data_IF_382209738155
#
_entry.id   IF_382209738155
#
_cell.length_a   1.000
_cell.length_b   1.000
_cell.length_c   1.000
_cell.angle_alpha   90.00
_cell.angle_beta   90.00
_cell.angle_gamma   90.00
#
_symmetry.space_group_name_H-M   'P 1'
#
loop_
_entity.id
_entity.type
_entity.pdbx_description
1 polymer ?
#
# COMPACT_ATOMS: atom_id res chain seq x y z
N UNK A 1 -57.36 -88.54 28.49
CA UNK A 1 -56.21 -88.82 28.01
C UNK A 1 -55.90 -87.32 27.52
N UNK A 2 -54.76 -86.59 27.85
CA UNK A 2 -54.53 -85.46 28.01
C UNK A 2 -53.86 -84.97 26.80
N UNK A 3 -54.08 -84.10 26.06
CA UNK A 3 -53.20 -83.28 25.07
C UNK A 3 -53.11 -81.43 25.49
N UNK A 4 -51.79 -81.81 25.48
CA UNK A 4 -51.35 -80.89 25.51
C UNK A 4 -50.73 -79.42 24.86
N UNK A 5 -51.06 -78.56 24.68
CA UNK A 5 -51.27 -77.17 23.41
C UNK A 5 -49.85 -76.55 23.90
N UNK A 6 -48.78 -76.49 22.98
CA UNK A 6 -47.59 -75.78 23.16
C UNK A 6 -48.23 -74.49 22.66
N UNK A 7 -48.40 -73.56 23.42
CA UNK A 7 -48.05 -71.56 22.61
C UNK A 7 -46.66 -71.34 22.38
N UNK A 8 -46.56 -71.44 20.98
CA UNK A 8 -45.41 -70.52 20.69
C UNK A 8 -45.70 -68.92 20.70
N UNK A 9 -44.27 -68.58 21.79
CA UNK A 9 -44.41 -67.17 21.80
C UNK A 9 -43.28 -66.67 20.91
N UNK A 10 -43.90 -65.50 19.81
CA UNK A 10 -43.33 -65.20 18.39
C UNK A 10 -42.43 -63.64 19.43
N UNK A 11 -41.38 -63.84 19.89
CA UNK A 11 -40.56 -62.26 20.17
C UNK A 11 -40.55 -61.50 19.21
N UNK A 12 -40.95 -60.60 18.96
CA UNK A 12 -40.91 -59.57 17.93
C UNK A 12 -39.08 -58.58 18.61
N UNK A 13 -38.62 -58.25 17.62
CA UNK A 13 -37.26 -58.21 17.71
C UNK A 13 -38.08 -56.24 16.86
N UNK A 14 -37.51 -55.19 17.99
CA UNK A 14 -37.32 -54.09 17.16
C UNK A 14 -36.23 -53.97 16.98
N UNK A 15 -35.99 -53.38 15.75
CA UNK A 15 -34.60 -53.07 15.41
C UNK A 15 -34.68 -51.15 15.63
N UNK A 16 -34.13 -50.30 16.62
CA UNK A 16 -33.91 -49.37 16.61
C UNK A 16 -33.43 -48.61 15.54
N UNK A 17 -33.44 -47.80 14.44
CA UNK A 17 -32.23 -47.78 13.68
C UNK A 17 -32.50 -46.01 13.71
N UNK A 18 -30.87 -45.96 14.69
CA UNK A 18 -30.72 -44.41 15.24
C UNK A 18 -29.69 -43.94 13.60
N UNK A 19 -30.60 -43.12 12.96
CA UNK A 19 -29.72 -42.01 12.01
C UNK A 19 -28.93 -41.10 12.54
N UNK A 20 -27.64 -41.32 12.24
CA UNK A 20 -26.96 -40.23 13.17
C UNK A 20 -26.91 -39.18 11.81
N UNK A 21 -27.50 -38.10 12.58
CA UNK A 21 -27.74 -36.65 11.49
C UNK A 21 -25.86 -36.04 11.46
N UNK A 22 -25.18 -36.03 10.84
CA UNK A 22 -24.05 -35.63 10.50
C UNK A 22 -24.10 -33.85 10.22
N UNK A 23 -23.95 -33.13 10.71
CA UNK A 23 -23.96 -31.78 11.13
C UNK A 23 -22.79 -31.62 10.35
N UNK A 24 -22.51 -31.03 9.13
CA UNK A 24 -21.09 -30.48 8.24
C UNK A 24 -21.45 -28.86 8.43
N UNK A 25 -20.81 -28.91 9.94
CA UNK A 25 -20.42 -27.02 9.77
C UNK A 25 -19.31 -26.70 8.87
N UNK A 26 -20.02 -26.29 7.55
CA UNK A 26 -19.03 -25.44 6.93
C UNK A 26 -18.09 -24.14 7.38
N UNK A 27 -16.94 -24.40 7.77
CA UNK A 27 -15.96 -23.13 8.05
C UNK A 27 -16.16 -22.07 6.81
N UNK A 28 -17.13 -21.18 6.56
CA UNK A 28 -16.86 -20.35 5.44
C UNK A 28 -15.77 -19.31 5.98
N UNK A 29 -14.31 -19.50 5.24
CA UNK A 29 -13.41 -19.05 5.13
C UNK A 29 -13.68 -17.97 4.70
N UNK A 30 -13.93 -16.56 5.18
CA UNK A 30 -13.81 -14.92 4.65
C UNK A 30 -12.48 -14.94 4.09
N UNK A 31 -12.13 -15.29 2.93
CA UNK A 31 -10.92 -14.52 2.35
C UNK A 31 -10.85 -13.31 2.87
N UNK A 32 -9.41 -13.07 2.88
CA UNK A 32 -9.01 -11.80 3.15
C UNK A 32 -9.51 -10.72 1.92
N UNK A 33 -10.64 -9.62 2.02
CA UNK A 33 -10.71 -8.69 0.92
C UNK A 33 -9.24 -8.20 0.92
N UNK A 34 -8.56 -8.33 -0.40
CA UNK A 34 -7.30 -7.55 -0.99
C UNK A 34 -7.58 -6.27 -0.84
N UNK A 35 -6.70 -5.59 0.26
CA UNK A 35 -7.22 -4.30 0.53
C UNK A 35 -6.57 -3.69 -0.43
N UNK A 36 -6.97 -2.51 -1.91
CA UNK A 36 -6.27 -1.58 -2.57
C UNK A 36 -5.09 -0.78 -1.83
N UNK A 37 -4.52 -1.03 -2.42
CA UNK A 37 -2.61 -0.33 -2.12
C UNK A 37 -2.18 0.71 -2.82
N UNK A 38 -1.32 1.01 -2.56
CA UNK A 38 -0.25 1.94 -3.18
C UNK A 38 -0.24 0.83 -4.39
N UNK A 39 0.15 1.26 -6.34
CA UNK A 39 -0.05 0.74 -7.18
C UNK A 39 1.28 0.00 -7.27
N UNK A 40 1.29 -1.22 -7.54
CA UNK A 40 2.50 -2.25 -7.82
C UNK A 40 3.47 -1.60 -8.71
N UNK A 41 4.62 -1.43 -8.15
CA UNK A 41 5.87 -0.90 -8.46
C UNK A 41 5.90 -2.16 -9.84
N UNK A 42 7.37 -1.51 -10.63
CA UNK A 42 7.32 -2.41 -11.30
C UNK A 42 8.35 -3.75 -10.77
N UNK A 43 8.69 -5.15 -11.38
CA UNK A 43 9.61 -5.49 -10.85
C UNK A 43 10.93 -5.56 -10.50
N UNK A 44 12.10 -6.11 -9.87
CA UNK A 44 13.16 -5.33 -9.13
C UNK A 44 13.72 -5.77 -10.94
N UNK A 45 13.89 -6.56 -11.87
CA UNK A 45 14.58 -6.66 -12.87
C UNK A 45 14.56 -5.81 -13.46
N UNK A 46 13.45 -5.16 -13.83
CA UNK A 46 12.76 -3.83 -14.52
C UNK A 46 13.25 -2.29 -13.78
N UNK A 47 13.00 -2.19 -12.80
CA UNK A 47 13.38 -1.23 -11.76
C UNK A 47 14.89 -1.30 -12.00
N UNK A 48 15.77 -2.01 -11.84
CA UNK A 48 17.40 -2.18 -12.42
C UNK A 48 17.77 -1.35 -13.56
N UNK A 49 17.18 -2.14 -15.03
CA UNK A 49 16.93 -1.77 -16.28
C UNK A 49 16.44 0.36 -16.06
N UNK A 50 15.34 0.56 -15.41
CA UNK A 50 15.12 1.48 -14.92
C UNK A 50 16.54 2.32 -14.43
N UNK A 51 16.72 2.18 -13.57
CA UNK A 51 17.75 3.02 -12.49
C UNK A 51 19.06 3.14 -13.43
N UNK A 52 19.51 2.03 -14.57
CA UNK A 52 20.74 2.00 -15.38
C UNK A 52 20.51 3.02 -16.05
N UNK A 53 19.05 3.24 -16.84
CA UNK A 53 18.57 4.59 -17.90
C UNK A 53 19.11 5.90 -17.22
N UNK A 54 18.66 6.05 -15.57
CA UNK A 54 18.71 7.06 -15.42
C UNK A 54 19.32 8.25 -15.30
N UNK A 55 19.57 9.36 -15.94
CA UNK A 55 20.42 10.46 -15.59
C UNK A 55 21.23 10.14 -14.59
N UNK A 56 22.68 10.73 -14.32
CA UNK A 56 22.99 10.56 -13.14
C UNK A 56 24.04 11.93 -13.48
N UNK A 57 23.32 12.78 -11.79
CA UNK A 57 23.92 14.26 -12.17
C UNK A 57 23.78 14.64 -10.91
N UNK A 58 24.98 15.43 -10.05
CA UNK A 58 24.67 15.93 -8.37
C UNK A 58 23.19 16.86 -8.56
N UNK A 59 22.64 16.81 -7.31
CA UNK A 59 21.77 16.86 -6.74
C UNK A 59 22.32 18.84 -7.08
N UNK A 60 20.48 19.14 -7.95
CA UNK A 60 20.27 20.53 -7.76
C UNK A 60 20.42 21.38 -6.53
N UNK A 61 20.33 22.22 -6.53
CA UNK A 61 19.89 23.69 -5.40
C UNK A 61 18.23 23.81 -4.92
N UNK A 62 18.21 23.28 -4.22
CA UNK A 62 16.74 23.91 -3.53
C UNK A 62 16.42 25.45 -3.38
N UNK A 63 17.20 26.41 -3.88
CA UNK A 63 17.04 27.77 -4.40
C UNK A 63 15.76 27.60 -4.75
N UNK A 64 14.36 28.56 -4.11
CA UNK A 64 13.14 28.91 -4.93
C UNK A 64 12.29 27.73 -5.14
N UNK A 65 12.84 26.57 -4.29
CA UNK A 65 11.48 25.59 -4.11
C UNK A 65 10.95 26.27 -3.38
N UNK A 66 9.75 26.27 -3.14
CA UNK A 66 8.25 26.02 -2.73
C UNK A 66 7.80 24.94 -2.21
N UNK A 67 6.48 24.20 -1.38
CA UNK A 67 5.69 23.35 -1.55
C UNK A 67 4.54 23.69 -2.54
N UNK A 68 4.12 25.04 -2.38
CA UNK A 68 3.03 25.87 -3.43
C UNK A 68 3.32 25.44 -4.92
N UNK A 69 4.44 25.47 -5.17
CA UNK A 69 4.49 25.24 -6.57
C UNK A 69 4.47 24.22 -7.29
N UNK A 70 4.08 22.73 -6.09
CA UNK A 70 3.56 21.67 -6.26
C UNK A 70 2.15 21.50 -6.24
N UNK A 71 1.17 22.29 -7.15
CA UNK A 71 -0.67 22.28 -6.55
C UNK A 71 -1.16 20.83 -6.48
N UNK A 72 -0.93 20.21 -4.94
CA UNK A 72 -1.41 19.09 -4.21
C UNK A 72 -2.97 18.94 -3.58
N UNK A 73 -2.81 17.98 -3.33
CA UNK A 73 -4.55 17.55 -3.06
C UNK A 73 -5.42 17.99 -3.90
N UNK A 74 -5.49 18.05 -4.70
CA UNK A 74 -6.41 18.48 -5.87
C UNK A 74 -7.99 17.56 -5.78
N UNK A 75 -9.27 18.24 -6.19
CA UNK A 75 -10.13 17.49 -6.27
C UNK A 75 -9.99 16.23 -7.19
N UNK A 76 -10.37 15.24 -7.43
CA UNK A 76 -9.88 13.90 -7.89
C UNK A 76 -11.49 13.67 -8.63
N UNK A 77 -12.51 13.66 -7.55
CA UNK A 77 -13.74 13.42 -7.68
C UNK A 77 -14.97 13.71 -6.92
N UNK A 78 -16.34 14.31 -7.36
CA UNK A 78 -17.08 15.02 -6.07
C UNK A 78 -16.53 15.88 -5.08
N UNK A 79 -16.50 15.65 -3.74
CA UNK A 79 -15.93 15.96 -2.52
C UNK A 79 -14.43 15.90 -2.14
N UNK A 80 -13.85 14.89 -2.71
CA UNK A 80 -13.03 13.70 -2.63
C UNK A 80 -11.58 14.46 -3.43
N UNK A 81 -10.53 14.93 -2.48
CA UNK A 81 -9.12 15.23 -2.99
C UNK A 81 -8.62 13.99 -3.27
N UNK A 82 -7.04 14.59 -3.56
CA UNK A 82 -5.79 13.23 -3.29
C UNK A 82 -6.15 12.68 -2.14
N UNK A 83 -5.48 13.47 -1.50
CA UNK A 83 -5.66 12.94 0.09
C UNK A 83 -6.44 11.67 0.73
N UNK A 84 -7.77 12.16 0.50
CA UNK A 84 -9.33 11.22 0.77
C UNK A 84 -9.21 10.05 0.30
N UNK A 85 -9.20 10.25 -1.54
CA UNK A 85 -8.28 8.91 -2.29
C UNK A 85 -7.71 8.06 -1.67
N UNK A 86 -6.74 8.83 -1.47
CA UNK A 86 -5.50 7.29 -0.99
C UNK A 86 -5.78 6.97 0.50
N UNK A 87 -6.58 7.69 1.34
CA UNK A 87 -6.57 7.31 2.87
C UNK A 87 -7.70 5.81 2.66
N UNK A 88 -8.68 6.03 1.41
CA UNK A 88 -9.43 5.28 1.24
C UNK A 88 -8.97 4.24 0.71
N UNK A 89 -8.14 4.13 -0.36
CA UNK A 89 -7.42 3.41 -0.75
C UNK A 89 -6.64 2.22 0.25
N UNK A 90 -5.91 3.07 1.07
CA UNK A 90 -4.48 2.53 1.24
C UNK A 90 -5.05 1.74 2.98
N UNK A 91 -6.28 2.38 3.68
CA UNK A 91 -7.25 1.93 4.43
C UNK A 91 -7.93 0.47 4.59
N UNK A 92 -7.93 0.01 5.46
CA UNK A 92 -8.74 -1.14 6.08
C UNK A 92 -10.42 -0.77 6.64
N UNK A 93 -11.38 -1.40 5.99
CA UNK A 93 -12.73 -0.49 6.68
C UNK A 93 -13.03 0.98 6.55
N UNK A 94 -12.23 1.74 5.84
CA UNK A 94 -12.20 3.35 5.72
C UNK A 94 -13.73 3.40 5.15
N UNK A 95 -14.11 4.20 6.17
CA UNK A 95 -15.90 4.70 6.12
C UNK A 95 -15.29 6.45 5.88
N UNK A 96 -16.46 7.16 5.01
CA UNK A 96 -15.97 8.47 4.24
C UNK A 96 -17.39 8.93 4.88
N UNK A 97 -17.61 10.21 5.08
CA UNK A 97 -18.74 11.07 5.18
C UNK A 97 -18.77 11.93 4.26
N UNK A 98 -19.70 12.45 3.77
CA UNK A 98 -20.56 13.48 2.89
C UNK A 98 -19.37 14.41 1.96
N UNK A 99 -18.08 15.27 2.97
CA UNK A 99 -17.49 15.50 2.58
C UNK A 99 -15.96 14.70 2.17
N UNK A 100 -16.27 13.58 1.94
CA UNK A 100 -15.21 12.56 1.55
C UNK A 100 -14.14 12.29 2.66
N UNK A 101 -14.23 12.88 4.03
CA UNK A 101 -13.30 13.06 5.27
C UNK A 101 -13.14 11.40 5.65
N UNK A 102 -12.15 10.72 5.68
CA UNK A 102 -11.95 9.32 6.42
C UNK A 102 -12.31 9.10 8.02
N UNK A 103 -13.88 8.86 8.29
CA UNK A 103 -14.41 9.54 9.59
C UNK A 103 -13.85 7.83 10.34
N UNK A 104 -13.67 6.91 9.83
CA UNK A 104 -13.23 5.81 10.36
C UNK A 104 -12.67 4.78 9.65
N UNK A 105 -11.72 3.90 10.22
CA UNK A 105 -10.47 2.62 9.25
C UNK A 105 -9.33 2.14 9.80
N UNK A 106 -8.68 1.58 9.25
CA UNK A 106 -7.39 1.19 9.97
C UNK A 106 -6.37 1.66 8.61
N UNK A 107 -5.12 1.97 9.17
CA UNK A 107 -3.82 2.02 8.40
C UNK A 107 -3.17 1.47 8.33
N UNK A 108 -1.95 0.45 7.62
CA UNK A 108 -1.09 -0.24 8.11
C UNK A 108 0.15 0.38 7.50
N UNK A 109 0.56 0.93 8.61
CA UNK A 109 1.90 2.14 7.61
C UNK A 109 3.25 0.87 7.41
N UNK A 110 3.47 0.83 6.20
CA UNK A 110 4.90 -0.02 5.90
C UNK A 110 6.34 0.53 6.16
N UNK A 111 6.33 1.38 6.47
CA UNK A 111 7.77 1.80 6.98
C UNK A 111 8.06 1.59 8.13
N UNK A 112 7.27 1.60 8.52
CA UNK A 112 7.87 1.28 10.48
C UNK A 112 6.63 -0.18 10.83
N UNK A 113 6.01 -0.78 10.87
CA UNK A 113 5.01 -1.85 10.59
C UNK A 113 3.90 -1.36 11.59
N UNK A 114 3.92 -0.02 11.87
CA UNK A 114 2.33 0.09 13.24
C UNK A 114 1.07 0.53 12.39
N UNK A 115 0.00 -0.25 13.29
CA UNK A 115 -1.16 0.36 12.21
C UNK A 115 -1.78 1.24 13.04
N UNK A 116 -2.35 2.50 12.19
CA UNK A 116 -3.53 3.69 13.34
C UNK A 116 -4.94 3.34 13.11
N UNK A 117 -5.73 3.89 13.76
CA UNK A 117 -7.34 3.56 13.67
C UNK A 117 -7.68 4.79 13.19
N UNK A 118 -6.91 6.27 13.43
CA UNK A 118 -7.56 7.59 13.20
C UNK A 118 -6.75 8.02 11.57
N UNK A 119 -7.25 8.79 10.69
CA UNK A 119 -7.08 9.31 9.74
C UNK A 119 -6.05 10.10 10.07
N UNK A 120 -5.76 11.13 11.39
CA UNK A 120 -5.10 12.20 11.72
C UNK A 120 -3.43 11.53 12.18
N UNK A 121 -3.48 10.33 12.13
CA UNK A 121 -2.27 9.78 12.63
C UNK A 121 -1.05 9.20 11.50
N UNK A 122 -2.02 9.45 9.89
CA UNK A 122 -1.31 9.05 8.84
C UNK A 122 -1.26 10.28 7.84
N UNK A 123 -0.10 10.17 7.58
CA UNK A 123 0.14 11.74 6.08
C UNK A 123 0.24 10.17 4.90
N UNK A 124 -0.03 11.12 3.89
CA UNK A 124 0.01 10.92 2.36
C UNK A 124 1.60 11.07 2.18
N UNK A 125 2.74 10.20 1.94
CA UNK A 125 4.14 10.87 1.94
C UNK A 125 3.49 10.87 0.02
N UNK A 126 4.64 11.49 -0.76
CA UNK A 126 5.30 11.33 -1.70
C UNK A 126 6.42 10.48 -1.71
N UNK A 127 6.51 9.44 -2.33
CA UNK A 127 7.68 7.91 -2.12
C UNK A 127 8.85 9.15 -3.07
N UNK A 128 8.60 9.94 -4.59
CA UNK A 128 9.76 10.70 -4.29
C UNK A 128 9.39 11.85 -3.93
N UNK A 129 9.58 12.50 -2.53
CA UNK A 129 9.58 14.09 -2.35
C UNK A 129 9.29 14.95 -3.11
N UNK A 130 8.90 16.05 -3.27
CA UNK A 130 8.26 17.23 -3.84
C UNK A 130 9.45 18.19 -3.93
N UNK A 131 10.51 18.25 -2.89
CA UNK A 131 11.97 18.84 -2.72
C UNK A 131 13.25 17.93 -3.07
N UNK A 132 12.82 16.84 -3.04
CA UNK A 132 13.65 15.66 -3.76
C UNK A 132 13.53 15.82 -5.21
N UNK A 133 12.08 15.86 -5.92
CA UNK A 133 11.71 16.02 -6.97
C UNK A 133 12.30 17.34 -7.87
N UNK A 134 12.13 18.51 -7.58
CA UNK A 134 12.47 19.69 -7.65
C UNK A 134 14.06 19.68 -7.46
N UNK A 135 15.13 19.09 -6.93
CA UNK A 135 16.70 19.13 -6.69
C UNK A 135 16.60 18.13 -8.17
N UNK A 136 16.55 17.62 -8.35
CA UNK A 136 16.44 16.70 -9.31
C UNK A 136 15.50 16.33 -10.81
N UNK A 137 15.33 17.36 -10.52
CA UNK A 137 14.78 18.07 -12.39
C UNK A 137 13.40 18.96 -12.50
N UNK A 138 12.50 18.29 -11.62
CA UNK A 138 11.33 19.43 -11.38
C UNK A 138 11.35 20.85 -11.78
N UNK A 139 12.66 21.46 -11.31
CA UNK A 139 12.01 23.11 -11.17
C UNK A 139 12.29 23.55 -12.21
N UNK A 140 12.45 22.91 -13.53
CA UNK A 140 12.45 23.31 -14.78
C UNK A 140 10.60 23.19 -15.18
N UNK A 141 9.79 22.15 -14.48
CA UNK A 141 8.60 21.51 -14.87
C UNK A 141 7.61 22.70 -15.39
N UNK A 142 6.55 22.62 -15.83
CA UNK A 142 5.48 23.68 -16.00
C UNK A 142 4.98 23.23 -14.36
N UNK A 143 4.18 24.16 -14.25
CA UNK A 143 3.09 24.10 -12.79
C UNK A 143 2.05 22.68 -13.05
N UNK A 144 1.63 22.57 -14.23
CA UNK A 144 0.96 21.65 -14.64
C UNK A 144 1.17 20.43 -14.41
N UNK A 145 2.71 20.18 -15.00
CA UNK A 145 3.09 18.76 -14.82
C UNK A 145 3.73 18.47 -13.17
N UNK A 146 4.03 19.62 -12.65
CA UNK A 146 4.37 19.30 -10.50
C UNK A 146 3.09 18.78 -10.30
N UNK A 147 1.62 19.17 -10.76
CA UNK A 147 0.30 19.52 -10.01
C UNK A 147 0.09 17.82 -10.21
N UNK A 148 0.39 17.11 -11.72
CA UNK A 148 -0.03 15.94 -12.12
C UNK A 148 1.26 15.02 -11.44
N UNK A 149 2.55 15.50 -11.19
CA UNK A 149 3.20 14.55 -10.19
C UNK A 149 2.65 14.30 -8.30
N UNK A 150 2.62 16.01 -7.96
CA UNK A 150 1.90 15.76 -6.86
C UNK A 150 0.99 14.93 -6.42
N UNK A 151 0.01 14.75 -7.52
CA UNK A 151 -1.24 13.69 -7.20
C UNK A 151 -1.34 12.43 -8.58
N UNK A 152 0.06 12.22 -8.23
CA UNK A 152 -0.05 11.20 -9.51
C UNK A 152 -0.73 9.42 -8.26
N UNK A 153 -1.72 8.92 -8.94
CA UNK A 153 -2.30 7.65 -8.15
C UNK A 153 -2.68 6.64 -8.42
N UNK A 154 -1.79 6.87 -10.68
CA UNK A 154 -1.57 5.67 -11.09
C UNK A 154 -0.30 5.29 -11.37
N UNK A 155 0.85 5.74 -10.78
CA UNK A 155 2.08 5.19 -10.23
C UNK A 155 2.50 4.97 -8.67
N UNK A 156 3.33 4.22 -8.47
CA UNK A 156 4.03 4.29 -6.80
C UNK A 156 4.33 5.45 -6.28
N UNK A 157 3.35 6.62 -6.62
CA UNK A 157 4.30 7.69 -5.79
C UNK A 157 3.81 8.05 -4.32
N UNK A 158 2.28 7.80 -4.40
CA UNK A 158 1.84 8.20 -2.96
C UNK A 158 1.40 7.36 -1.91
N UNK A 159 1.41 6.93 -0.95
CA UNK A 159 1.06 6.08 -0.05
C UNK A 159 0.86 6.64 0.92
N UNK A 160 0.00 6.18 2.07
CA UNK A 160 -0.74 6.25 3.80
C UNK A 160 0.58 5.50 4.48
N UNK A 161 1.32 6.49 5.26
CA UNK A 161 1.94 5.68 6.29
C UNK A 161 2.41 7.10 7.59
N UNK A 162 2.76 6.60 8.68
CA UNK A 162 2.78 6.77 9.95
C UNK A 162 3.32 8.56 9.93
N UNK A 163 2.36 9.41 10.23
CA UNK A 163 2.49 10.76 10.27
C UNK A 163 4.34 11.50 10.79
N UNK A 164 4.04 10.79 11.71
CA UNK A 164 5.96 11.33 12.32
C UNK A 164 7.09 10.54 11.56
N UNK A 165 6.69 9.40 11.11
CA UNK A 165 7.87 8.89 10.24
C UNK A 165 7.43 9.30 8.95
N UNK A 166 6.98 9.81 8.06
CA UNK A 166 6.94 10.40 7.28
C UNK A 166 7.54 11.96 7.35
N UNK A 167 7.43 12.54 8.45
CA UNK A 167 8.44 13.70 9.18
C UNK A 167 9.61 13.78 8.83
N UNK A 168 9.98 12.66 9.68
CA UNK A 168 11.61 12.09 9.84
C UNK A 168 11.75 11.52 8.89
N UNK A 169 11.35 11.18 7.60
CA UNK A 169 11.88 10.77 5.86
C UNK A 169 11.88 12.02 5.33
N UNK A 170 11.63 13.58 5.77
CA UNK A 170 11.54 14.72 5.08
C UNK A 170 11.24 14.51 3.28
N UNK A 171 12.63 15.21 3.18
CA UNK A 171 12.90 15.02 1.95
C UNK A 171 14.67 14.44 1.22
N UNK A 172 14.51 13.70 2.35
CA UNK A 172 15.92 12.60 2.29
C UNK A 172 15.41 11.65 1.10
N UNK A 173 16.44 10.99 0.56
CA UNK A 173 16.63 10.12 -0.96
C UNK A 173 16.82 8.86 0.20
N UNK A 174 16.60 7.71 -0.99
CA UNK A 174 17.45 6.29 0.05
C UNK A 174 19.04 6.12 0.15
N UNK A 175 19.59 6.90 -0.12
CA UNK A 175 21.17 7.26 0.45
C UNK A 175 20.98 7.46 1.98
N UNK A 176 19.73 8.39 2.70
CA UNK A 176 19.91 9.23 3.55
C UNK A 176 19.02 8.61 4.46
N UNK A 177 17.71 7.55 3.72
CA UNK A 177 16.62 7.11 4.41
C UNK A 177 15.92 6.32 4.15
N UNK A 178 15.60 5.22 4.90
CA UNK A 178 15.22 4.00 4.74
C UNK A 178 14.00 3.47 5.40
N UNK A 179 12.83 2.95 5.00
CA UNK A 179 12.23 2.56 6.17
C UNK A 179 12.72 1.33 6.88
N UNK A 180 12.28 1.24 8.27
CA UNK A 180 12.97 0.90 9.08
C UNK A 180 12.26 -0.87 9.11
N UNK A 181 11.16 -1.07 8.50
CA UNK A 181 10.75 -2.55 7.86
C UNK A 181 11.57 -3.00 6.64
N UNK A 182 12.49 -3.98 7.11
CA UNK A 182 13.83 -4.30 6.25
C UNK A 182 12.82 -4.85 4.94
N UNK A 183 11.75 -6.01 5.19
CA UNK A 183 11.07 -6.34 4.28
C UNK A 183 10.25 -6.20 3.50
N UNK A 184 10.38 -4.40 3.56
CA UNK A 184 9.36 -3.73 2.80
C UNK A 184 10.47 -2.53 1.90
N UNK A 185 11.98 -2.83 1.96
CA UNK A 185 12.80 -1.86 1.29
C UNK A 185 12.82 -2.15 -0.08
N UNK A 186 12.98 -3.65 -0.37
CA UNK A 186 12.53 -4.10 -1.62
C UNK A 186 11.07 -3.19 -2.65
N UNK A 187 10.55 -2.84 -2.30
CA UNK A 187 9.31 -2.64 -2.24
C UNK A 187 9.12 -1.15 -2.29
N UNK A 188 10.03 -0.15 -2.02
CA UNK A 188 10.35 1.30 -1.83
C UNK A 188 11.24 1.78 -2.63
N UNK A 189 12.46 1.27 -2.91
CA UNK A 189 13.10 1.28 -4.08
C UNK A 189 12.82 1.33 -5.12
N UNK A 190 11.79 0.02 -5.68
CA UNK A 190 11.08 -0.28 -6.60
C UNK A 190 10.11 0.94 -7.55
N UNK A 191 9.97 1.78 -5.92
CA UNK A 191 8.69 2.26 -6.67
C UNK A 191 9.31 3.41 -6.54
N UNK A 192 10.54 4.51 -5.70
CA UNK A 192 11.69 5.43 -6.14
C UNK A 192 11.77 5.40 -6.99
N UNK A 193 12.83 3.85 -7.96
CA UNK A 193 13.02 3.75 -9.27
C UNK A 193 11.90 4.08 -10.43
N UNK A 194 10.78 3.37 -10.01
CA UNK A 194 9.90 3.58 -10.89
C UNK A 194 9.44 4.86 -11.30
N UNK A 195 9.11 5.86 -10.17
CA UNK A 195 8.67 7.10 -9.73
C UNK A 195 9.48 7.98 -10.44
N UNK A 196 10.70 7.85 -10.49
CA UNK A 196 12.10 8.69 -11.16
C UNK A 196 12.04 8.64 -12.55
N UNK A 197 11.83 7.11 -13.03
CA UNK A 197 12.08 6.92 -14.58
C UNK A 197 10.59 7.30 -15.39
N UNK A 198 9.30 7.41 -14.82
CA UNK A 198 8.63 7.83 -15.17
C UNK A 198 8.39 9.05 -15.48
N UNK A 199 8.53 9.82 -15.04
CA UNK A 199 8.75 11.43 -14.43
C UNK A 199 9.80 12.25 -15.15
N UNK A 200 10.85 11.50 -15.64
CA UNK A 200 12.11 12.36 -16.01
C UNK A 200 13.09 12.87 -14.93
N UNK A 201 13.11 12.51 -13.67
CA UNK A 201 13.70 12.80 -12.61
C UNK A 201 15.45 11.68 -12.56
N UNK A 202 16.73 12.89 -12.31
CA UNK A 202 17.72 12.48 -12.04
C UNK A 202 17.95 11.57 -10.81
N UNK A 203 19.50 10.60 -11.05
CA UNK A 203 19.84 10.54 -9.66
C UNK A 203 20.93 10.92 -9.38
N UNK A 204 21.55 10.96 -8.17
CA UNK A 204 22.59 11.28 -7.64
C UNK A 204 23.61 10.10 -7.85
N UNK A 205 24.87 10.16 -7.30
CA UNK A 205 25.65 8.78 -7.27
C UNK A 205 25.41 7.91 -6.06
N UNK A 206 24.81 8.97 -5.06
CA UNK A 206 25.06 7.98 -3.56
C UNK A 206 23.54 7.83 -3.84
N UNK A 207 22.79 8.34 -3.96
CA UNK A 207 21.47 7.57 -4.19
C UNK A 207 20.75 6.50 -4.82
N UNK A 208 22.19 6.75 -6.37
CA UNK A 208 21.78 5.39 -7.15
C UNK A 208 22.64 4.25 -6.54
N UNK A 209 23.61 4.40 -5.94
CA UNK A 209 24.67 3.41 -5.46
C UNK A 209 23.35 2.57 -4.35
N UNK A 210 23.05 3.61 -3.39
CA UNK A 210 22.07 2.62 -2.36
C UNK A 210 20.73 2.18 -2.81
N UNK A 211 20.08 2.53 -3.98
CA UNK A 211 19.16 2.24 -4.76
C UNK A 211 19.71 0.83 -5.56
N UNK A 212 20.76 0.42 -6.03
CA UNK A 212 21.30 -0.75 -6.50
C UNK A 212 21.48 -1.62 -5.75
N UNK A 213 22.34 -1.20 -4.65
CA UNK A 213 22.75 -2.19 -3.35
C UNK A 213 21.28 -2.74 -2.91
N UNK A 214 20.64 -2.41 -2.82
CA UNK A 214 19.26 -2.71 -2.29
C UNK A 214 18.43 -3.66 -3.66
N UNK A 215 18.22 -3.40 -4.68
CA UNK A 215 18.11 -3.71 -5.87
C UNK A 215 18.54 -4.97 -6.12
N UNK A 216 20.16 -5.60 -6.17
CA UNK A 216 20.64 -6.33 -6.12
C UNK A 216 20.44 -7.52 -4.87
N UNK A 217 19.70 -7.22 -3.69
CA UNK A 217 19.18 -8.24 -2.76
C UNK A 217 17.63 -8.74 -3.43
N UNK A 218 17.25 -7.87 -3.84
CA UNK A 218 15.28 -8.08 -4.37
C UNK A 218 15.01 -9.15 -5.50
#
# INVERSE_FOLDING_TARGET
MSGVYARRVARRISVLATTAALTVTGLLATAPTAQAAMPTPVSAATARTYLASLTVKAEGSSTGYSRDLFPHWITQSGACNTREVVLKRDGSNVVQDSSCAAVSGSWYSPYDGATWYAASDIDIDHMVPLSEAWKSGANSWTTAKRQSFANDLTRPQLIAVTDNVNQAKGDQDPAEWLPSVTSYRCTYVRAWVHTKYYWGLSVDSAEKSALQSILNGC
#
